data_IF_011797166457
#
_entry.id   IF_011797166457
#
_cell.length_a   1.000
_cell.length_b   1.000
_cell.length_c   1.000
_cell.angle_alpha   90.00
_cell.angle_beta   90.00
_cell.angle_gamma   90.00
#
_symmetry.space_group_name_H-M   'P 1'
#
loop_
_entity.id
_entity.type
_entity.pdbx_description
1 polymer ?
#
# COMPACT_ATOMS: atom_id res chain seq x y z
N UNK A 1 12.73 45.43 -15.60
CA UNK A 1 11.52 45.12 -15.16
C UNK A 1 10.35 43.82 -16.24
N UNK A 2 10.52 43.92 -17.57
CA UNK A 2 9.48 43.27 -18.66
C UNK A 2 10.15 41.89 -18.52
N UNK A 3 11.71 41.57 -18.56
CA UNK A 3 12.04 40.53 -18.30
C UNK A 3 11.80 39.00 -17.28
N UNK A 4 11.44 39.87 -16.04
CA UNK A 4 11.19 39.64 -14.53
C UNK A 4 9.46 39.14 -14.75
N UNK A 5 8.35 40.15 -15.20
CA UNK A 5 7.52 39.44 -15.20
C UNK A 5 6.80 38.58 -16.04
N UNK A 6 7.99 38.53 -17.30
CA UNK A 6 7.76 37.23 -18.46
C UNK A 6 7.59 35.98 -17.85
N UNK A 7 9.41 36.40 -17.21
CA UNK A 7 9.59 34.51 -16.80
C UNK A 7 8.57 34.61 -15.44
N UNK A 8 8.14 35.38 -14.44
CA UNK A 8 6.98 35.05 -13.10
C UNK A 8 5.98 34.92 -13.96
N UNK A 9 5.25 35.43 -15.21
CA UNK A 9 4.04 34.89 -15.71
C UNK A 9 4.24 33.18 -16.70
N UNK A 10 4.89 32.70 -16.44
CA UNK A 10 5.28 31.58 -17.37
C UNK A 10 5.28 30.33 -16.31
N UNK A 11 6.88 30.46 -15.29
CA UNK A 11 6.79 29.82 -14.48
C UNK A 11 6.17 29.68 -13.20
N UNK A 12 5.67 30.35 -12.77
CA UNK A 12 4.30 30.36 -11.82
C UNK A 12 3.47 29.49 -12.28
N UNK A 13 2.72 29.27 -13.16
CA UNK A 13 1.56 28.63 -13.76
C UNK A 13 2.03 26.91 -13.54
N UNK A 14 3.33 26.99 -14.14
CA UNK A 14 4.13 25.56 -14.83
C UNK A 14 4.63 24.81 -12.73
N UNK A 15 4.76 25.89 -12.09
CA UNK A 15 5.33 25.55 -11.05
C UNK A 15 4.17 24.93 -10.02
N UNK A 16 2.57 25.56 -10.02
CA UNK A 16 1.35 25.10 -9.60
C UNK A 16 1.36 24.01 -10.42
N UNK A 17 0.97 24.05 -11.61
CA UNK A 17 0.60 22.28 -12.30
C UNK A 17 1.88 21.41 -11.70
N UNK A 18 2.87 21.63 -11.77
CA UNK A 18 3.62 20.76 -11.33
C UNK A 18 3.72 20.34 -10.08
N UNK A 19 3.13 21.01 -9.04
CA UNK A 19 2.85 20.74 -7.44
C UNK A 19 1.69 20.29 -7.30
N UNK A 20 0.55 20.15 -8.08
CA UNK A 20 -0.87 19.90 -7.93
C UNK A 20 -0.45 18.21 -9.11
N UNK A 21 -0.01 17.94 -9.84
CA UNK A 21 0.64 16.87 -11.02
C UNK A 21 1.01 15.75 -9.92
N UNK A 22 2.53 16.32 -9.12
CA UNK A 22 3.49 15.37 -7.89
C UNK A 22 2.21 14.85 -6.96
N UNK A 23 1.25 15.66 -6.03
CA UNK A 23 0.25 15.42 -5.37
C UNK A 23 -0.84 14.63 -5.73
N UNK A 24 -1.59 14.40 -6.56
CA UNK A 24 -2.12 13.44 -7.66
C UNK A 24 -1.41 12.41 -7.55
N UNK A 25 -0.54 12.45 -7.91
CA UNK A 25 0.46 10.93 -8.36
C UNK A 25 0.80 10.17 -6.90
N UNK A 26 1.21 11.33 -6.06
CA UNK A 26 1.45 10.51 -4.45
C UNK A 26 0.39 9.87 -4.06
N UNK A 27 -1.03 10.52 -3.84
CA UNK A 27 -2.73 10.00 -4.07
C UNK A 27 -2.96 9.16 -4.49
N UNK A 28 -3.21 9.26 -5.82
CA UNK A 28 -3.09 7.59 -6.72
C UNK A 28 -2.18 6.01 -6.23
N UNK A 29 -1.26 6.56 -6.24
CA UNK A 29 0.04 5.71 -5.61
C UNK A 29 -0.64 4.80 -4.16
N UNK A 30 -0.80 5.94 -3.50
CA UNK A 30 -1.42 4.87 -1.84
C UNK A 30 -2.49 4.47 -2.32
N UNK A 31 -3.45 4.75 -3.31
CA UNK A 31 -4.98 4.22 -2.84
C UNK A 31 -4.96 3.21 -4.16
N UNK A 32 -3.87 2.57 -5.00
CA UNK A 32 -3.41 1.82 -5.97
C UNK A 32 -2.75 1.14 -4.63
N UNK A 33 -1.88 1.12 -3.92
CA UNK A 33 -1.07 0.35 -3.27
C UNK A 33 -2.57 -0.30 -2.17
N UNK A 34 -3.07 0.57 -1.44
CA UNK A 34 -4.07 -0.08 -0.34
C UNK A 34 -4.79 -1.11 -1.17
N UNK A 35 -5.43 -0.93 -2.36
CA UNK A 35 -6.52 -1.81 -3.25
C UNK A 35 -5.43 -3.22 -3.20
N UNK A 36 -4.02 -3.26 -3.62
CA UNK A 36 -3.42 -4.25 -3.93
C UNK A 36 -3.67 -5.13 -2.65
N UNK A 37 -2.86 -4.20 -1.62
CA UNK A 37 -2.64 -4.86 -0.44
C UNK A 37 -3.99 -5.77 0.11
N UNK A 38 -5.24 -4.82 -0.12
CA UNK A 38 -6.78 -5.51 0.29
C UNK A 38 -6.90 -6.91 -0.74
N UNK A 39 -6.72 -6.82 -1.81
CA UNK A 39 -6.57 -7.62 -2.59
C UNK A 39 -5.83 -9.07 -2.41
N UNK A 40 -4.80 -8.97 -2.00
CA UNK A 40 -3.84 -9.57 -1.30
C UNK A 40 -4.19 -10.47 0.07
N UNK A 41 -4.55 -9.63 0.91
CA UNK A 41 -5.26 -9.52 2.19
C UNK A 41 -6.53 -10.67 1.71
N UNK A 42 -7.51 -10.28 1.13
CA UNK A 42 -8.82 -10.98 0.86
C UNK A 42 -8.26 -12.84 -0.11
N UNK A 43 -7.38 -12.52 -0.98
CA UNK A 43 -6.67 -14.00 -1.14
C UNK A 43 -6.23 -14.86 -0.26
N UNK A 44 -4.80 -14.38 0.69
CA UNK A 44 -5.17 -15.09 1.40
C UNK A 44 -5.85 -15.56 2.78
N UNK A 45 -6.65 -14.87 2.95
CA UNK A 45 -7.58 -15.21 3.75
C UNK A 45 -8.73 -16.06 3.12
N UNK A 46 -8.80 -16.18 1.87
CA UNK A 46 -10.07 -17.17 1.41
C UNK A 46 -9.37 -18.47 1.70
N UNK A 47 -7.67 -18.60 1.03
CA UNK A 47 -6.78 -19.69 0.80
C UNK A 47 -6.45 -20.31 1.90
N UNK A 48 -6.40 -19.64 2.78
CA UNK A 48 -6.51 -20.12 4.42
C UNK A 48 -8.01 -21.02 4.76
N UNK A 49 -8.76 -20.25 4.80
CA UNK A 49 -9.95 -20.68 5.18
C UNK A 49 -10.20 -21.74 4.56
N UNK A 50 -10.50 -21.99 3.23
CA UNK A 50 -10.95 -22.79 2.05
C UNK A 50 -9.90 -24.24 2.41
N UNK A 51 -8.31 -24.07 3.20
CA UNK A 51 -7.78 -25.59 3.15
C UNK A 51 -8.30 -25.82 5.19
N UNK A 52 -8.21 -25.08 5.86
CA UNK A 52 -9.35 -25.16 7.09
C UNK A 52 -10.53 -25.69 6.54
N UNK A 53 -11.75 -25.37 5.49
CA UNK A 53 -12.61 -25.75 5.31
C UNK A 53 -12.71 -27.38 4.87
N UNK A 54 -11.78 -27.74 4.29
CA UNK A 54 -11.47 -28.57 3.15
C UNK A 54 -11.09 -29.99 4.88
N UNK A 55 -10.59 -29.37 5.66
CA UNK A 55 -10.28 -30.17 7.38
C UNK A 55 -11.58 -29.98 7.68
N UNK A 56 -12.40 -28.99 7.92
CA UNK A 56 -13.87 -29.27 8.59
C UNK A 56 -15.16 -30.02 7.31
N UNK A 57 -14.88 -30.35 6.42
CA UNK A 57 -15.57 -30.71 6.23
C UNK A 57 -15.73 -32.11 6.39
N UNK A 58 -14.05 -32.99 6.46
CA UNK A 58 -14.03 -34.49 6.72
C UNK A 58 -14.88 -34.70 8.21
N UNK A 59 -14.41 -33.61 9.50
CA UNK A 59 -14.87 -33.42 10.37
C UNK A 59 -16.30 -33.41 10.30
N UNK A 60 -17.22 -32.57 9.58
CA UNK A 60 -18.55 -32.67 9.67
C UNK A 60 -19.63 -33.50 9.05
N UNK A 61 -18.42 -34.39 8.03
CA UNK A 61 -18.92 -35.50 7.73
C UNK A 61 -18.94 -37.15 8.59
N UNK A 62 -18.07 -37.01 9.17
CA UNK A 62 -17.87 -38.05 10.17
C UNK A 62 -18.60 -37.62 11.14
N UNK A 63 -19.19 -36.77 11.52
CA UNK A 63 -20.42 -36.54 12.82
C UNK A 63 -21.36 -36.94 12.43
N UNK A 64 -21.75 -37.12 10.89
CA UNK A 64 -22.92 -37.67 9.89
C UNK A 64 -22.90 -39.10 10.20
N UNK A 65 -21.71 -39.70 9.88
CA UNK A 65 -21.40 -41.02 9.97
C UNK A 65 -21.57 -42.20 11.28
N UNK A 66 -20.88 -41.43 12.02
CA UNK A 66 -20.14 -41.77 13.13
C UNK A 66 -21.50 -42.02 14.27
N UNK A 67 -21.92 -43.34 14.36
CA UNK A 67 -22.83 -43.88 15.55
C UNK A 67 -22.35 -44.44 16.92
N UNK A 68 -22.39 -43.81 17.82
CA UNK A 68 -22.04 -44.25 19.14
C UNK A 68 -22.37 -45.42 19.77
N UNK A 69 -23.37 -46.04 19.12
CA UNK A 69 -23.75 -47.34 19.34
C UNK A 69 -23.26 -48.51 18.67
N UNK A 70 -22.74 -48.31 17.98
CA UNK A 70 -21.49 -49.12 17.00
C UNK A 70 -19.72 -48.36 17.40
N UNK A 71 -19.41 -48.67 18.33
CA UNK A 71 -17.94 -48.12 18.86
C UNK A 71 -16.59 -49.09 17.67
N UNK A 72 -17.29 -50.22 17.23
CA UNK A 72 -16.22 -50.44 16.17
C UNK A 72 -15.93 -49.59 15.32
N UNK A 73 -17.26 -49.54 14.22
CA UNK A 73 -17.41 -48.80 13.32
C UNK A 73 -16.55 -47.39 14.17
N UNK A 74 -16.83 -46.92 14.59
CA UNK A 74 -16.61 -45.31 14.88
C UNK A 74 -15.05 -45.53 14.93
N UNK A 75 -14.64 -46.28 15.86
CA UNK A 75 -13.16 -46.36 15.78
C UNK A 75 -12.38 -47.12 14.17
N UNK A 76 -12.89 -47.82 13.31
CA UNK A 76 -12.46 -47.84 12.29
C UNK A 76 -12.47 -46.62 11.30
N UNK A 77 -13.91 -45.91 11.44
CA UNK A 77 -13.91 -44.21 10.82
C UNK A 77 -12.61 -43.73 11.13
N UNK A 78 -12.63 -43.50 12.70
CA UNK A 78 -11.71 -42.55 12.95
C UNK A 78 -9.86 -43.13 12.17
N UNK A 79 -9.62 -44.65 12.65
CA UNK A 79 -8.28 -45.00 12.46
C UNK A 79 -8.29 -44.16 10.17
N UNK A 80 -9.33 -45.20 10.15
CA UNK A 80 -9.02 -44.70 8.31
C UNK A 80 -8.61 -43.24 8.34
N UNK A 81 -9.81 -42.32 8.68
CA UNK A 81 -9.38 -40.81 8.47
C UNK A 81 -7.86 -40.60 8.60
N UNK A 82 -7.60 -40.83 10.13
CA UNK A 82 -6.11 -40.29 10.76
C UNK A 82 -5.17 -41.13 9.76
N UNK A 83 -5.31 -42.48 9.10
CA UNK A 83 -4.33 -42.91 8.46
C UNK A 83 -4.70 -42.29 7.17
N UNK A 84 -5.69 -41.23 6.09
CA UNK A 84 -5.42 -40.89 4.95
C UNK A 84 -4.90 -39.09 5.04
N UNK A 85 -5.18 -38.64 5.94
CA UNK A 85 -4.75 -37.44 6.14
C UNK A 85 -3.75 -37.26 7.82
N UNK A 86 -3.02 -36.90 7.82
CA UNK A 86 -1.53 -36.40 8.87
C UNK A 86 -2.29 -34.94 9.33
N UNK A 87 -2.67 -34.47 8.83
CA UNK A 87 -2.62 -33.01 9.77
C UNK A 87 -3.99 -33.52 11.30
N UNK A 88 -4.29 -34.44 11.39
CA UNK A 88 -5.13 -34.97 12.48
C UNK A 88 -3.98 -35.55 13.43
N UNK A 89 -3.49 -34.39 14.43
CA UNK A 89 -2.82 -34.88 15.87
C UNK A 89 -3.11 -35.89 16.33
N UNK A 90 -4.75 -35.86 16.75
CA UNK A 90 -5.76 -36.29 17.13
C UNK A 90 -7.17 -35.86 16.79
N UNK A 91 -7.70 -36.99 16.86
CA UNK A 91 -8.96 -37.52 16.36
C UNK A 91 -10.18 -38.33 17.00
N UNK A 92 -10.72 -38.01 17.34
CA UNK A 92 -11.79 -38.79 18.43
C UNK A 92 -13.42 -38.75 18.96
N UNK A 93 -13.95 -39.35 19.54
CA UNK A 93 -15.28 -39.01 19.67
C UNK A 93 -15.32 -39.74 21.07
N UNK A 94 -16.30 -38.54 21.67
CA UNK A 94 -16.72 -38.56 23.64
C UNK A 94 -18.21 -38.41 23.49
N UNK A 95 -18.70 -39.27 24.50
CA UNK A 95 -20.31 -39.47 25.07
C UNK A 95 -20.34 -37.87 25.19
N UNK A 96 -22.14 -37.81 25.93
CA UNK A 96 -22.35 -36.44 26.78
C UNK A 96 -21.75 -36.34 27.68
N UNK A 97 -20.99 -37.23 28.64
CA UNK A 97 -20.63 -37.13 29.80
C UNK A 97 -19.00 -36.26 29.84
N UNK A 98 -18.46 -36.44 28.49
CA UNK A 98 -17.39 -36.18 27.71
C UNK A 98 -16.22 -37.17 27.93
N UNK A 99 -16.67 -38.63 28.17
CA UNK A 99 -15.56 -39.61 28.25
C UNK A 99 -15.21 -39.98 26.58
N UNK A 100 -13.96 -40.00 26.64
CA UNK A 100 -13.35 -40.43 25.34
C UNK A 100 -13.44 -42.00 24.89
N UNK A 101 -14.64 -42.39 23.78
CA UNK A 101 -15.03 -43.44 23.69
C UNK A 101 -14.35 -44.46 22.64
N UNK A 102 -14.15 -43.77 21.27
CA UNK A 102 -12.93 -43.92 20.48
C UNK A 102 -11.65 -42.93 20.17
N UNK A 103 -10.51 -43.08 19.65
CA UNK A 103 -9.82 -41.86 19.30
C UNK A 103 -8.60 -43.02 18.46
N UNK A 104 -8.02 -41.48 17.26
CA UNK A 104 -6.79 -42.09 17.01
C UNK A 104 -5.71 -42.64 18.08
N UNK A 105 -5.49 -44.11 17.57
CA UNK A 105 -4.41 -44.98 18.16
C UNK A 105 -4.52 -44.89 19.09
N UNK A 106 -6.16 -45.06 19.92
CA UNK A 106 -6.80 -45.04 21.32
C UNK A 106 -6.32 -44.15 21.95
N UNK A 107 -5.61 -43.25 21.72
CA UNK A 107 -5.02 -41.72 22.64
C UNK A 107 -6.07 -41.41 23.26
N UNK A 108 -5.78 -41.13 24.60
CA UNK A 108 -7.11 -40.48 25.85
C UNK A 108 -8.31 -41.37 25.49
N UNK A 109 -8.71 -42.78 25.45
CA UNK A 109 -9.64 -43.38 25.51
C UNK A 109 -9.97 -43.69 27.22
N UNK A 110 -11.15 -43.29 27.56
CA UNK A 110 -11.58 -43.57 28.54
C UNK A 110 -10.95 -42.17 29.19
N UNK A 111 -10.27 -41.47 29.12
CA UNK A 111 -10.47 -40.22 29.50
C UNK A 111 -11.40 -38.47 29.69
N UNK A 112 -11.70 -38.27 30.72
CA UNK A 112 -12.51 -37.23 30.49
C UNK A 112 -11.85 -35.89 30.20
N UNK A 113 -12.69 -35.19 28.92
CA UNK A 113 -12.71 -34.01 28.02
C UNK A 113 -13.66 -32.95 28.52
N UNK A 114 -14.45 -33.29 29.53
CA UNK A 114 -15.69 -32.75 29.73
C UNK A 114 -15.68 -31.06 30.11
N UNK A 115 -14.36 -30.36 30.37
CA UNK A 115 -14.08 -29.47 30.73
C UNK A 115 -13.25 -28.55 29.48
N UNK A 116 -13.23 -29.18 28.42
CA UNK A 116 -12.91 -28.86 27.49
C UNK A 116 -13.25 -27.99 26.61
N UNK A 117 -12.43 -26.68 25.93
CA UNK A 117 -13.50 -25.82 25.11
C UNK A 117 -14.31 -26.25 23.87
N UNK A 118 -13.79 -27.61 23.04
CA UNK A 118 -13.50 -28.18 22.27
C UNK A 118 -15.07 -29.06 22.39
N UNK A 119 -15.02 -29.45 23.15
CA UNK A 119 -16.11 -30.35 23.79
C UNK A 119 -17.04 -30.20 23.94
N UNK A 120 -17.49 -28.78 24.78
CA UNK A 120 -18.49 -27.76 25.97
C UNK A 120 -19.08 -27.29 25.03
N UNK A 121 -18.41 -27.07 23.18
CA UNK A 121 -18.83 -25.66 22.68
C UNK A 121 -19.47 -26.48 21.38
N UNK A 122 -18.89 -27.93 21.25
CA UNK A 122 -19.29 -28.69 20.53
C UNK A 122 -20.62 -29.69 20.83
N UNK A 123 -20.60 -29.52 21.85
CA UNK A 123 -22.51 -30.54 22.48
C UNK A 123 -23.55 -29.23 22.05
N UNK A 124 -23.43 -27.91 21.79
CA UNK A 124 -23.67 -26.93 21.57
C UNK A 124 -24.48 -27.21 19.82
N UNK A 125 -23.00 -26.93 19.25
CA UNK A 125 -23.06 -26.59 17.65
C UNK A 125 -21.53 -26.90 17.36
N UNK A 126 -21.51 -27.01 16.07
CA UNK A 126 -20.13 -26.60 15.12
C UNK A 126 -18.98 -25.80 16.04
N UNK A 127 -18.06 -26.07 16.18
CA UNK A 127 -17.43 -25.16 16.75
C UNK A 127 -15.61 -25.59 16.30
N UNK A 128 -15.16 -24.21 16.07
CA UNK A 128 -13.81 -24.15 16.19
C UNK A 128 -13.05 -23.36 17.72
N UNK A 129 -11.72 -23.51 17.83
CA UNK A 129 -11.47 -23.42 19.03
C UNK A 129 -9.91 -22.90 18.59
N UNK A 130 -9.77 -21.77 18.98
CA UNK A 130 -8.31 -20.73 18.02
C UNK A 130 -7.05 -21.53 19.35
N UNK A 131 -6.12 -21.06 18.63
CA UNK A 131 -4.14 -21.93 19.05
C UNK A 131 -4.64 -21.83 20.54
N UNK A 132 -3.75 -23.25 21.41
CA UNK A 132 -3.71 -23.52 22.40
C UNK A 132 -2.28 -24.46 22.58
N UNK A 133 -1.98 -24.53 23.71
CA UNK A 133 -0.92 -25.14 24.30
C UNK A 133 -1.75 -26.70 24.57
N UNK A 134 -0.88 -27.67 24.04
CA UNK A 134 -0.99 -29.04 24.27
C UNK A 134 -1.01 -29.08 26.26
N UNK A 135 -2.25 -29.78 26.38
CA UNK A 135 -2.50 -29.92 28.01
C UNK A 135 -2.53 -31.74 28.20
N UNK A 136 -3.74 -32.42 27.96
CA UNK A 136 -3.58 -33.87 27.96
C UNK A 136 -2.70 -34.37 26.91
N UNK A 137 -2.97 -34.31 25.85
CA UNK A 137 -2.54 -34.86 24.56
C UNK A 137 -0.98 -34.79 24.15
N UNK A 138 -0.21 -33.69 25.38
CA UNK A 138 1.40 -33.86 25.37
C UNK A 138 2.20 -34.77 26.12
N UNK A 139 1.51 -35.61 27.09
CA UNK A 139 1.93 -36.42 27.30
C UNK A 139 1.94 -38.16 26.66
N UNK A 140 1.12 -37.76 25.71
CA UNK A 140 1.20 -39.19 24.52
C UNK A 140 1.85 -38.77 23.46
N UNK A 141 2.32 -37.89 23.58
CA UNK A 141 2.36 -37.47 22.01
C UNK A 141 4.29 -37.08 21.97
N UNK A 142 5.31 -38.06 20.95
CA UNK A 142 6.83 -38.01 21.40
C UNK A 142 7.20 -36.32 22.08
N UNK A 143 7.98 -36.63 22.31
CA UNK A 143 8.86 -35.10 23.36
C UNK A 143 9.54 -34.28 21.90
N UNK A 144 8.50 -33.14 21.76
CA UNK A 144 8.91 -32.45 20.69
C UNK A 144 10.06 -31.24 20.85
N UNK A 145 10.31 -30.37 19.85
CA UNK A 145 11.71 -29.68 19.91
C UNK A 145 10.99 -28.26 20.81
N UNK A 146 9.77 -28.25 19.66
CA UNK A 146 8.85 -26.87 20.38
C UNK A 146 7.59 -27.31 21.21
N UNK A 147 6.86 -27.17 22.08
CA UNK A 147 5.64 -27.16 22.52
C UNK A 147 4.49 -26.99 21.86
N UNK A 148 4.20 -28.33 21.79
CA UNK A 148 2.63 -28.45 20.82
C UNK A 148 1.33 -27.46 21.05
N UNK A 149 1.51 -27.21 19.51
CA UNK A 149 0.33 -25.99 19.78
C UNK A 149 -0.93 -26.70 18.77
N UNK A 150 -2.34 -26.62 18.81
CA UNK A 150 -3.38 -27.26 18.47
C UNK A 150 -4.52 -25.87 18.09
N UNK A 151 -5.24 -26.51 16.92
CA UNK A 151 -6.18 -25.13 16.72
C UNK A 151 -7.44 -26.93 17.03
N UNK A 152 -8.49 -26.62 17.40
CA UNK A 152 -9.77 -27.75 17.42
C UNK A 152 -10.95 -27.10 16.37
N UNK A 153 -11.19 -28.32 15.84
CA UNK A 153 -12.79 -28.39 15.24
C UNK A 153 -13.57 -29.37 15.58
N UNK A 154 -14.33 -28.99 16.42
CA UNK A 154 -15.29 -30.15 17.02
C UNK A 154 -17.06 -30.16 16.45
N UNK A 155 -17.57 -30.90 16.24
CA UNK A 155 -19.43 -31.29 15.63
C UNK A 155 -19.84 -32.12 16.93
N UNK A 156 -21.50 -31.56 17.04
CA UNK A 156 -21.64 -32.45 17.30
C UNK A 156 -22.40 -33.73 16.68
N UNK A 157 -21.94 -35.24 17.50
CA UNK A 157 -22.90 -36.52 17.10
C UNK A 157 -24.45 -36.46 17.39
N UNK A 158 -25.31 -36.47 16.50
CA UNK A 158 -26.23 -37.25 16.15
C UNK A 158 -26.73 -38.73 16.30
N UNK A 159 -27.79 -39.06 17.26
CA UNK A 159 -28.29 -40.14 17.44
C UNK A 159 -29.69 -40.28 17.29
N UNK A 160 -30.60 -40.37 16.37
CA UNK A 160 -32.57 -40.26 16.28
C UNK A 160 -32.22 -38.78 16.56
N UNK A 161 -31.91 -37.28 15.64
CA UNK A 161 -31.84 -36.39 15.90
C UNK A 161 -31.74 -35.69 17.60
N UNK A 162 -31.60 -36.47 17.87
CA UNK A 162 -30.55 -35.98 19.77
C UNK A 162 -29.20 -36.02 19.70
N UNK A 163 -28.47 -35.57 20.42
CA UNK A 163 -27.48 -34.98 20.29
C UNK A 163 -26.89 -36.44 21.22
N UNK A 164 -25.88 -37.00 21.24
CA UNK A 164 -25.31 -38.46 21.10
C UNK A 164 -23.68 -38.31 21.64
N UNK A 165 -23.20 -37.28 21.43
CA UNK A 165 -21.53 -36.83 21.87
C UNK A 165 -20.96 -35.75 20.88
N UNK A 166 -19.89 -35.65 21.11
CA UNK A 166 -18.85 -34.59 20.16
C UNK A 166 -18.06 -35.42 19.44
N UNK A 167 -17.84 -35.09 18.33
CA UNK A 167 -16.23 -35.37 17.80
C UNK A 167 -15.70 -34.21 17.65
N UNK A 168 -14.19 -34.32 17.93
CA UNK A 168 -13.27 -33.86 17.80
C UNK A 168 -11.81 -33.96 17.48
N UNK A 169 -11.23 -33.09 16.94
CA UNK A 169 -10.19 -32.88 16.07
C UNK A 169 -9.12 -32.17 16.08
N UNK A 170 -8.05 -32.46 16.19
CA UNK A 170 -6.77 -31.71 17.11
C UNK A 170 -5.89 -31.54 15.77
N UNK A 171 -5.69 -30.04 15.03
CA UNK A 171 -4.75 -30.15 13.85
C UNK A 171 -3.74 -29.58 14.89
N UNK A 172 -2.31 -29.88 14.27
CA UNK A 172 -1.22 -29.27 14.97
C UNK A 172 -0.91 -27.73 14.08
N UNK A 173 -0.33 -26.73 15.02
CA UNK A 173 -0.49 -25.42 14.43
C UNK A 173 1.35 -25.32 13.58
N UNK A 174 1.67 -26.05 13.70
CA UNK A 174 2.25 -26.13 12.48
C UNK A 174 2.10 -26.24 11.25
N UNK A 175 1.24 -26.70 10.35
CA UNK A 175 0.22 -26.98 9.72
C UNK A 175 -0.10 -25.76 9.31
N UNK A 176 -0.82 -25.06 9.82
CA UNK A 176 -1.35 -23.30 9.73
C UNK A 176 -0.55 -22.93 9.43
N UNK A 177 0.87 -22.78 10.71
CA UNK A 177 1.94 -21.92 10.03
C UNK A 177 2.31 -22.07 8.90
N UNK A 178 2.83 -23.44 8.02
CA UNK A 178 3.21 -23.29 7.32
C UNK A 178 2.24 -23.18 5.88
N UNK A 179 1.03 -23.33 6.20
CA UNK A 179 0.09 -22.95 5.55
C UNK A 179 0.39 -20.83 5.21
N UNK A 180 0.67 -20.83 6.02
CA UNK A 180 0.73 -19.38 6.12
C UNK A 180 2.00 -18.61 5.46
N UNK A 181 3.09 -19.12 6.10
CA UNK A 181 4.65 -19.35 5.49
C UNK A 181 4.62 -19.53 3.67
N UNK A 182 3.49 -20.18 3.05
CA UNK A 182 3.30 -20.11 1.22
C UNK A 182 2.52 -18.87 1.09
N UNK A 183 1.72 -18.35 1.39
CA UNK A 183 1.05 -16.84 1.41
C UNK A 183 2.11 -15.81 1.36
N UNK A 184 3.19 -15.67 2.15
CA UNK A 184 4.23 -14.68 2.05
C UNK A 184 4.80 -14.08 0.81
N UNK A 185 5.03 -12.86 0.96
CA UNK A 185 5.45 -12.28 -0.46
C UNK A 185 6.63 -11.59 -0.40
N UNK A 186 7.54 -11.53 -0.79
CA UNK A 186 8.59 -10.65 -0.41
C UNK A 186 8.45 -8.86 -0.49
N UNK A 187 8.40 -8.56 0.23
CA UNK A 187 7.90 -7.17 0.53
C UNK A 187 6.96 -6.55 1.47
N UNK A 188 6.34 -7.77 1.23
CA UNK A 188 4.52 -7.60 2.28
C UNK A 188 4.50 -8.77 2.92
N UNK A 189 3.84 -8.28 4.39
CA UNK A 189 4.05 -9.38 5.65
C UNK A 189 2.39 -9.17 5.43
N UNK A 190 2.01 -11.03 5.76
CA UNK A 190 0.79 -11.13 5.79
C UNK A 190 0.73 -11.69 7.29
N UNK A 191 -0.27 -11.05 8.21
CA UNK A 191 -0.44 -11.57 9.71
C UNK A 191 -1.39 -12.35 10.06
N UNK A 192 -1.57 -13.11 11.20
CA UNK A 192 -2.82 -13.96 11.36
C UNK A 192 -2.93 -13.10 13.14
N UNK A 193 -3.96 -12.93 13.36
CA UNK A 193 -4.21 -12.29 15.02
C UNK A 193 -5.27 -13.28 15.31
N UNK A 194 -5.39 -13.43 16.59
CA UNK A 194 -6.20 -14.29 17.23
C UNK A 194 -7.14 -13.14 17.57
N UNK A 195 -8.54 -13.23 17.79
CA UNK A 195 -9.59 -12.51 18.41
C UNK A 195 -9.36 -11.44 19.56
N UNK A 196 -8.20 -12.07 20.40
CA UNK A 196 -7.96 -10.94 21.25
C UNK A 196 -6.34 -10.05 20.73
N UNK A 197 -6.37 -10.29 19.46
CA UNK A 197 -5.10 -9.29 19.36
C UNK A 197 -3.89 -10.21 19.10
N UNK A 198 -3.74 -11.24 19.63
CA UNK A 198 -2.51 -11.90 19.88
C UNK A 198 -2.15 -12.14 18.06
N UNK A 199 -0.33 -11.92 18.21
CA UNK A 199 0.07 -12.34 16.79
C UNK A 199 0.42 -13.62 16.36
N UNK A 200 -0.89 -14.32 15.66
CA UNK A 200 -0.47 -15.85 15.86
C UNK A 200 0.42 -16.18 14.85
N UNK A 201 0.95 -15.84 13.61
CA UNK A 201 1.64 -15.45 12.38
C UNK A 201 2.21 -14.37 12.53
N UNK A 202 3.32 -13.93 12.15
CA UNK A 202 4.15 -12.69 11.33
C UNK A 202 5.48 -12.44 11.61
N UNK A 203 5.69 -11.72 11.41
CA UNK A 203 7.34 -11.50 11.83
C UNK A 203 7.69 -11.92 13.38
N UNK A 204 9.24 -12.72 13.65
CA UNK A 204 9.27 -13.76 14.88
C UNK A 204 8.90 -12.48 16.36
N UNK A 205 9.79 -11.29 15.63
CA UNK A 205 9.52 -10.22 17.12
C UNK A 205 8.29 -9.59 17.48
N UNK A 206 7.10 -9.80 16.80
CA UNK A 206 5.64 -10.03 17.29
C UNK A 206 5.15 -11.32 17.50
N UNK A 207 5.41 -12.59 17.37
CA UNK A 207 4.73 -13.72 17.61
C UNK A 207 4.54 -14.21 19.09
N UNK A 208 3.41 -14.11 19.31
CA UNK A 208 2.62 -14.70 20.49
C UNK A 208 2.77 -13.35 21.26
N UNK A 209 2.73 -11.58 21.12
CA UNK A 209 2.18 -10.81 21.37
C UNK A 209 1.20 -10.13 21.27
N UNK A 210 0.52 -9.40 21.97
CA UNK A 210 -0.87 -8.53 21.34
C UNK A 210 -0.02 -7.33 20.97
N UNK A 211 -0.75 -7.29 19.74
CA UNK A 211 -0.49 -5.83 18.88
C UNK A 211 -1.98 -4.84 19.23
N UNK A 212 -1.09 -3.49 19.63
CA UNK A 212 -1.83 -2.72 20.13
C UNK A 212 -1.77 -1.58 19.39
N UNK A 213 -1.92 -1.58 18.29
CA UNK A 213 -2.29 -0.39 16.74
C UNK A 213 -3.56 -0.33 16.41
N UNK A 214 -3.51 0.95 15.40
CA UNK A 214 -5.29 1.11 15.09
C UNK A 214 -5.95 -0.32 14.19
N UNK A 215 -5.12 -0.53 13.43
CA UNK A 215 -5.62 -1.94 12.39
C UNK A 215 -5.89 -3.05 13.28
N UNK A 216 -5.47 -3.48 14.29
CA UNK A 216 -5.40 -4.45 15.06
C UNK A 216 -6.50 -4.46 16.06
N UNK A 217 -6.87 -3.14 16.50
CA UNK A 217 -7.89 -2.47 17.20
C UNK A 217 -8.96 -2.39 15.91
N UNK A 218 -8.90 -2.43 14.91
CA UNK A 218 -10.26 -2.00 14.12
C UNK A 218 -10.23 -3.88 13.67
N UNK A 219 -9.27 -4.65 13.55
CA UNK A 219 -9.74 -5.85 13.03
C UNK A 219 -10.63 -6.57 14.42
N UNK A 220 -10.38 -6.74 15.76
CA UNK A 220 -10.66 -6.56 16.78
C UNK A 220 -12.48 -6.51 16.67
N UNK A 221 -12.62 -5.11 16.07
CA UNK A 221 -14.16 -4.79 15.94
C UNK A 221 -14.73 -5.30 14.54
N UNK A 222 -14.47 -6.46 13.96
CA UNK A 222 -14.58 -6.67 12.77
C UNK A 222 -14.88 -5.70 11.47
N UNK A 223 -14.24 -4.80 11.65
CA UNK A 223 -14.12 -3.62 10.85
C UNK A 223 -13.12 -3.48 9.78
N UNK A 224 -13.14 -3.30 8.37
CA UNK A 224 -12.50 -3.36 7.15
C UNK A 224 -11.40 -1.74 7.27
N UNK A 225 -10.71 -1.70 7.13
CA UNK A 225 -9.92 -0.24 7.47
C UNK A 225 -8.33 -0.52 6.81
N UNK A 226 -8.08 0.51 5.97
CA UNK A 226 -6.85 1.11 5.57
C UNK A 226 -5.81 1.89 5.77
N UNK A 227 -4.83 1.96 6.52
CA UNK A 227 -4.45 2.78 7.11
C UNK A 227 -2.92 2.64 6.90
N UNK A 228 -2.32 4.00 6.84
CA UNK A 228 -0.63 4.06 7.42
C UNK A 228 -0.97 4.49 8.58
N UNK A 229 0.05 3.87 9.64
CA UNK A 229 0.57 3.60 10.70
C UNK A 229 1.61 3.38 11.29
N UNK A 230 2.30 3.78 12.59
CA UNK A 230 3.79 3.39 13.10
C UNK A 230 3.27 2.42 13.93
N UNK A 231 4.23 0.91 13.08
CA UNK A 231 4.32 0.17 13.87
C UNK A 231 5.31 -0.01 15.39
N UNK A 232 5.10 -1.35 16.12
CA UNK A 232 6.40 -1.36 17.30
C UNK A 232 7.67 -1.17 17.08
N UNK A 233 8.35 -1.64 15.59
CA UNK A 233 9.51 -1.62 15.23
C UNK A 233 9.72 0.02 15.10
N UNK A 234 9.36 1.14 14.71
CA UNK A 234 9.39 2.48 15.26
C UNK A 234 8.96 2.52 13.66
N UNK A 235 8.61 1.88 12.63
CA UNK A 235 8.89 2.19 10.85
C UNK A 235 6.99 2.52 10.10
N UNK A 236 6.73 2.88 9.54
CA UNK A 236 5.50 3.43 9.09
C UNK A 236 5.46 2.02 7.85
N UNK A 237 3.67 1.80 8.14
CA UNK A 237 3.18 0.72 7.42
C UNK A 237 2.05 1.22 6.47
N UNK A 238 1.84 0.81 5.23
CA UNK A 238 0.14 0.19 4.82
C UNK A 238 -0.16 -1.05 4.95
N UNK A 239 -0.99 -0.85 6.26
CA UNK A 239 -1.63 -1.84 6.64
C UNK A 239 -2.94 -1.78 6.17
N UNK A 240 -3.60 -3.04 5.86
CA UNK A 240 -5.00 -3.67 5.14
C UNK A 240 -5.65 -4.45 6.26
N UNK A 241 -6.50 -4.59 6.89
CA UNK A 241 -7.40 -5.41 7.53
C UNK A 241 -8.57 -6.62 7.00
N UNK A 242 -8.19 -7.64 6.76
CA UNK A 242 -9.55 -8.28 6.33
C UNK A 242 -10.09 -9.09 7.56
N UNK A 243 -11.11 -8.34 8.38
CA UNK A 243 -11.48 -9.06 9.71
C UNK A 243 -11.91 -10.13 10.05
N UNK A 244 -12.14 -11.06 9.01
CA UNK A 244 -12.90 -12.46 9.14
C UNK A 244 -11.63 -13.27 8.37
N UNK A 245 -11.44 -14.42 9.19
CA UNK A 245 -11.08 -15.83 8.19
C UNK A 245 -12.26 -16.88 7.85
N UNK A 246 -12.87 -16.64 7.25
CA UNK A 246 -14.20 -17.49 6.96
C UNK A 246 -14.45 -17.79 5.23
N UNK A 247 -15.00 -19.15 5.84
CA UNK A 247 -15.77 -19.94 4.20
C UNK A 247 -16.81 -20.66 4.40
N UNK A 248 -17.65 -20.53 3.47
CA UNK A 248 -19.50 -21.08 3.66
C UNK A 248 -19.50 -21.41 4.64
N UNK A 249 -19.91 -22.92 5.67
CA UNK A 249 -20.10 -23.05 7.39
C UNK A 249 -19.09 -23.09 7.91
N UNK A 250 -17.52 -23.16 7.71
CA UNK A 250 -16.74 -23.72 8.33
C UNK A 250 -16.91 -22.63 9.90
N UNK A 251 -16.81 -22.75 11.20
CA UNK A 251 -16.94 -22.59 12.33
C UNK A 251 -15.45 -21.81 12.24
N UNK A 252 -16.14 -20.54 13.11
CA UNK A 252 -15.13 -19.42 13.45
C UNK A 252 -14.55 -19.63 14.21
N UNK A 253 -13.04 -19.57 13.94
CA UNK A 253 -11.84 -19.25 15.15
C UNK A 253 -11.45 -17.90 15.82
N UNK A 254 -12.54 -16.99 14.96
CA UNK A 254 -12.26 -15.79 15.51
C UNK A 254 -10.82 -14.98 14.81
N UNK A 255 -10.45 -15.47 13.76
CA UNK A 255 -9.21 -14.87 13.42
C UNK A 255 -9.47 -13.88 12.36
N UNK A 256 -8.20 -13.04 12.18
CA UNK A 256 -8.27 -12.09 11.11
C UNK A 256 -6.89 -11.39 11.02
N UNK A 257 -6.70 -11.03 9.66
CA UNK A 257 -5.43 -10.96 8.67
C UNK A 257 -4.87 -9.54 8.50
N UNK A 258 -3.98 -9.14 9.06
CA UNK A 258 -3.44 -7.81 8.50
C UNK A 258 -2.52 -8.37 7.33
N UNK A 259 -2.82 -7.60 6.69
CA UNK A 259 -1.75 -7.46 5.07
C UNK A 259 -0.73 -6.01 5.28
N UNK A 260 0.60 -5.85 5.44
CA UNK A 260 1.63 -4.32 5.53
C UNK A 260 2.20 -4.64 4.87
N UNK A 261 2.48 -3.09 4.05
CA UNK A 261 3.88 -2.74 3.32
C UNK A 261 4.45 -1.97 3.96
N UNK A 262 6.14 -1.82 4.12
CA UNK A 262 6.79 -0.64 4.60
C UNK A 262 6.66 0.37 3.90
N UNK A 263 6.00 1.33 4.11
CA UNK A 263 6.11 3.33 3.76
C UNK A 263 7.40 3.20 2.92
N UNK A 264 8.62 2.61 3.53
CA UNK A 264 9.82 3.06 2.27
C UNK A 264 9.54 2.75 1.42
N UNK A 265 9.84 0.90 1.44
CA UNK A 265 9.66 0.78 0.38
C UNK A 265 8.58 0.67 -0.74
N UNK A 266 7.34 0.69 -0.16
CA UNK A 266 6.04 1.18 -1.39
C UNK A 266 5.98 2.16 -1.92
N UNK A 267 6.99 3.30 -1.48
CA UNK A 267 7.00 5.02 -1.83
C UNK A 267 8.14 4.24 -2.19
N UNK A 268 9.57 3.60 -2.47
CA UNK A 268 10.25 4.32 -2.79
C UNK A 268 10.41 4.72 -4.87
N UNK A 269 9.63 3.66 -5.51
CA UNK A 269 9.57 3.77 -7.01
C UNK A 269 8.77 5.48 -7.54
N UNK A 270 7.79 5.93 -6.45
CA UNK A 270 7.20 6.88 -6.43
C UNK A 270 8.07 8.44 -6.20
N UNK A 271 8.89 7.86 -5.30
CA UNK A 271 10.06 8.78 -4.99
C UNK A 271 10.78 9.46 -5.62
N UNK A 272 11.23 8.11 -6.59
CA UNK A 272 12.51 8.03 -7.47
C UNK A 272 12.04 9.30 -8.66
N UNK A 273 10.49 8.39 -9.30
CA UNK A 273 9.73 9.26 -10.20
C UNK A 273 9.64 10.73 -9.88
N UNK A 274 9.18 11.23 -8.71
CA UNK A 274 9.09 12.47 -8.45
C UNK A 274 10.51 13.30 -8.77
N UNK A 275 11.54 12.75 -7.92
CA UNK A 275 12.46 13.40 -8.07
C UNK A 275 13.40 13.57 -9.38
N UNK A 276 13.06 12.48 -10.01
CA UNK A 276 13.18 12.47 -11.63
C UNK A 276 12.47 13.72 -11.99
N UNK A 277 11.33 13.70 -11.92
CA UNK A 277 10.32 14.84 -13.01
C UNK A 277 10.77 16.47 -12.16
N UNK A 278 11.29 16.21 -10.76
CA UNK A 278 11.88 17.59 -10.79
C UNK A 278 13.00 18.12 -10.68
N UNK A 279 14.03 17.18 -11.30
CA UNK A 279 15.17 17.43 -12.00
C UNK A 279 15.00 17.86 -13.22
N UNK A 280 14.42 17.07 -13.96
CA UNK A 280 13.99 17.60 -15.32
C UNK A 280 13.04 19.11 -15.10
N UNK A 281 12.58 18.99 -14.46
CA UNK A 281 11.71 20.54 -14.34
C UNK A 281 12.34 21.52 -14.21
N UNK A 282 13.70 21.63 -13.30
CA UNK A 282 14.33 22.56 -12.78
C UNK A 282 15.42 22.63 -13.89
N UNK A 283 15.66 21.50 -14.85
CA UNK A 283 16.32 21.74 -15.82
C UNK A 283 15.52 22.35 -17.01
N UNK A 284 14.83 22.22 -17.37
CA UNK A 284 13.39 22.56 -17.95
C UNK A 284 13.57 24.63 -17.99
N UNK A 285 13.43 24.45 -16.64
CA UNK A 285 13.28 26.21 -16.13
C UNK A 285 14.49 27.17 -16.31
N UNK A 286 15.87 26.30 -16.07
CA UNK A 286 16.59 26.83 -16.00
C UNK A 286 17.36 27.15 -17.42
N UNK A 287 16.67 26.04 -18.71
CA UNK A 287 17.29 26.32 -19.85
C UNK A 287 16.12 27.53 -20.37
N UNK A 288 14.59 27.83 -19.99
CA UNK A 288 13.60 28.90 -20.53
C UNK A 288 14.07 29.99 -19.86
N UNK A 289 14.44 29.81 -18.32
CA UNK A 289 15.36 31.13 -18.11
C UNK A 289 16.21 32.04 -18.92
N UNK A 290 16.88 31.17 -19.20
CA UNK A 290 18.56 31.49 -20.18
C UNK A 290 17.99 31.84 -21.59
N UNK A 291 17.20 30.99 -22.38
CA UNK A 291 16.63 31.87 -23.82
C UNK A 291 15.97 32.68 -23.30
N UNK A 292 15.50 33.68 -22.26
CA UNK A 292 14.65 34.57 -22.61
C UNK A 292 15.23 35.28 -21.79
N UNK A 293 16.29 35.23 -20.95
CA UNK A 293 17.54 36.20 -21.07
C UNK A 293 18.41 36.36 -22.34
N UNK A 294 18.85 35.49 -23.25
CA UNK A 294 19.48 35.49 -24.60
C UNK A 294 18.23 36.52 -24.93
N UNK A 295 17.13 36.26 -25.10
CA UNK A 295 15.83 36.82 -25.98
C UNK A 295 16.25 38.62 -26.06
N UNK A 296 16.18 38.34 -24.72
CA UNK A 296 15.93 39.71 -24.04
C UNK A 296 17.42 40.68 -24.22
N UNK A 297 18.34 40.21 -24.34
CA UNK A 297 19.92 40.62 -24.75
C UNK A 297 19.49 41.19 -26.09
N UNK A 298 19.42 40.08 -27.01
CA UNK A 298 18.77 40.44 -28.22
C UNK A 298 18.21 41.58 -29.12
N UNK A 299 17.00 41.47 -27.88
CA UNK A 299 15.98 42.88 -28.31
C UNK A 299 16.57 43.73 -27.83
N UNK A 300 17.28 43.96 -26.69
CA UNK A 300 17.85 45.47 -25.95
C UNK A 300 18.85 46.29 -26.75
N UNK A 301 19.76 44.78 -27.38
CA UNK A 301 20.88 45.69 -28.35
C UNK A 301 20.78 46.87 -29.19
N UNK A 302 20.01 46.50 -30.24
CA UNK A 302 19.54 47.22 -31.24
C UNK A 302 18.57 48.41 -30.59
N UNK A 303 17.85 48.46 -29.69
CA UNK A 303 16.84 49.47 -28.95
C UNK A 303 17.55 50.82 -27.86
N UNK A 304 18.78 50.10 -27.80
CA UNK A 304 19.46 50.90 -27.10
C UNK A 304 20.68 51.76 -27.81
N UNK A 305 21.00 50.99 -28.95
CA UNK A 305 22.02 51.75 -30.22
C UNK A 305 21.08 52.64 -30.59
N UNK A 306 19.63 52.62 -30.70
CA UNK A 306 19.30 53.21 -31.93
C UNK A 306 18.52 54.51 -30.73
N UNK A 307 18.38 54.18 -29.42
CA UNK A 307 18.41 55.13 -28.30
C UNK A 307 19.38 56.15 -27.94
N UNK A 308 20.46 55.61 -28.21
CA UNK A 308 21.71 56.40 -28.16
C UNK A 308 22.23 57.31 -29.40
N UNK A 309 21.90 57.13 -30.63
CA UNK A 309 22.04 57.64 -31.73
C UNK A 309 20.91 58.05 -31.75
N UNK A 310 19.52 58.32 -31.54
CA UNK A 310 18.55 59.27 -31.34
C UNK A 310 19.30 60.61 -30.34
N UNK A 311 19.51 60.52 -29.04
CA UNK A 311 20.42 61.62 -27.92
C UNK A 311 21.55 61.89 -29.20
N UNK A 312 22.31 61.03 -29.11
CA UNK A 312 23.54 61.85 -30.68
C UNK A 312 23.00 62.92 -30.80
N UNK A 313 21.84 62.59 -31.69
CA UNK A 313 21.24 63.63 -32.77
C UNK A 313 20.75 64.90 -32.42
N UNK A 314 20.47 64.69 -31.07
CA UNK A 314 19.75 66.12 -30.05
C UNK A 314 20.84 66.92 -30.29
N UNK A 315 22.01 66.65 -30.14
CA UNK A 315 23.20 67.39 -29.61
C UNK A 315 24.10 68.19 -30.57
N UNK A 316 24.07 66.71 -31.54
CA UNK A 316 25.12 67.10 -32.65
C UNK A 316 24.49 66.64 -34.20
N UNK A 317 23.61 67.07 -35.26
CA UNK A 317 22.96 66.80 -35.89
C UNK A 317 24.02 66.59 -36.99
N UNK A 318 24.91 66.95 -37.25
CA UNK A 318 26.17 66.97 -38.00
C UNK A 318 27.24 65.72 -37.21
N UNK A 319 26.98 64.70 -36.47
CA UNK A 319 28.05 64.19 -35.67
C UNK A 319 27.60 62.69 -36.44
N UNK A 320 28.31 61.94 -37.03
CA UNK A 320 27.90 60.66 -37.78
C UNK A 320 26.44 60.13 -37.90
N UNK A 321 26.32 59.24 -39.04
CA UNK A 321 25.37 58.99 -39.93
C UNK A 321 24.14 58.20 -39.40
N UNK A 322 23.57 57.94 -38.71
CA UNK A 322 22.46 57.10 -38.18
C UNK A 322 22.63 55.85 -38.38
N UNK A 323 22.73 55.34 -37.23
CA UNK A 323 22.94 53.52 -37.17
C UNK A 323 22.04 53.00 -37.83
N UNK A 324 22.67 52.10 -39.09
CA UNK A 324 20.98 51.47 -39.83
C UNK A 324 21.07 50.23 -39.04
N UNK A 325 19.74 49.64 -38.60
CA UNK A 325 19.42 48.30 -37.85
C UNK A 325 18.80 47.53 -38.96
N UNK A 326 18.68 46.23 -38.97
CA UNK A 326 18.25 45.46 -40.02
C UNK A 326 17.40 44.13 -39.15
N UNK A 327 17.74 43.97 -37.85
CA UNK A 327 17.88 42.84 -37.21
C UNK A 327 16.09 42.42 -37.05
N UNK A 328 15.33 43.44 -37.10
CA UNK A 328 14.05 43.07 -36.92
C UNK A 328 12.97 44.24 -37.26
N UNK A 329 12.20 44.19 -38.21
CA UNK A 329 11.32 45.33 -38.91
C UNK A 329 10.88 46.41 -38.22
N UNK A 330 10.61 46.84 -36.66
CA UNK A 330 10.27 47.78 -35.86
C UNK A 330 11.25 48.14 -36.00
N UNK A 331 12.46 48.01 -35.18
CA UNK A 331 14.11 48.59 -35.36
C UNK A 331 14.64 48.95 -36.65
N UNK A 332 14.47 48.17 -38.00
CA UNK A 332 14.80 49.02 -38.93
C UNK A 332 13.95 50.20 -39.42
N UNK A 333 12.44 49.98 -39.06
CA UNK A 333 11.38 51.16 -39.48
C UNK A 333 11.86 52.40 -38.76
N UNK A 334 12.70 52.28 -37.66
CA UNK A 334 12.96 53.57 -36.56
C UNK A 334 14.21 54.18 -36.82
N UNK A 335 15.12 52.82 -37.09
CA UNK A 335 16.37 53.74 -38.28
C UNK A 335 16.28 54.51 -39.15
N UNK A 336 15.51 53.79 -40.48
CA UNK A 336 14.89 54.86 -41.05
C UNK A 336 14.23 56.38 -41.18
N UNK A 337 13.08 56.26 -39.92
CA UNK A 337 12.49 57.49 -39.66
C UNK A 337 13.77 58.37 -38.89
N UNK A 338 14.97 57.80 -37.86
CA UNK A 338 16.09 58.89 -37.61
C UNK A 338 16.59 59.29 -38.22
N UNK A 339 17.20 58.40 -39.69
CA UNK A 339 17.68 58.86 -40.63
C UNK A 339 16.99 60.27 -41.44
N UNK A 340 15.68 60.14 -41.61
CA UNK A 340 14.85 60.98 -42.46
C UNK A 340 14.81 62.10 -41.43
N UNK A 341 14.83 62.73 -40.03
CA UNK A 341 15.06 63.59 -39.41
C UNK A 341 16.17 64.52 -39.32
N UNK A 342 17.23 63.36 -39.21
CA UNK A 342 18.74 63.76 -39.53
C UNK A 342 18.96 64.45 -40.71
N UNK A 343 18.42 64.21 -42.24
CA UNK A 343 18.55 64.91 -43.31
C UNK A 343 17.95 65.72 -43.20
N UNK A 344 16.53 66.08 -42.54
CA UNK A 344 15.98 67.28 -42.92
C UNK A 344 16.55 68.35 -41.71
N UNK A 345 17.35 67.88 -40.75
CA UNK A 345 17.50 68.89 -39.74
C UNK A 345 18.66 70.00 -39.77
N UNK A 346 20.10 68.59 -41.06
CA UNK A 346 20.94 69.24 -41.43
C UNK A 346 20.53 70.05 -43.06
N UNK A 347 19.27 69.67 -43.38
CA UNK A 347 19.03 70.89 -44.67
C UNK A 347 18.45 72.07 -43.89
N UNK A 348 17.81 72.11 -42.83
CA UNK A 348 17.30 73.40 -42.02
C UNK A 348 18.63 74.36 -41.70
N UNK A 349 19.38 73.70 -41.08
CA UNK A 349 20.85 74.27 -40.72
C UNK A 349 21.97 75.27 -42.14
N UNK A 350 21.92 74.34 -43.64
CA UNK A 350 22.26 74.95 -44.50
C UNK A 350 21.16 76.09 -44.58
N UNK A 351 20.25 75.82 -44.44
CA UNK A 351 19.21 77.51 -44.71
C UNK A 351 19.55 77.83 -44.09
N UNK A 352 19.68 78.25 -42.99
CA UNK A 352 19.73 79.34 -41.83
C UNK A 352 21.24 79.86 -41.77
N UNK A 353 22.59 78.87 -42.69
CA UNK A 353 23.84 79.65 -42.50
C UNK A 353 23.21 80.07 -43.74
N UNK A 354 22.79 79.77 -44.98
CA UNK A 354 22.67 80.95 -46.11
C UNK A 354 22.19 82.05 -46.13
N UNK A 355 21.15 82.24 -45.00
CA UNK A 355 20.23 83.36 -44.83
C UNK A 355 20.66 84.54 -44.16
N UNK A 356 21.93 83.68 -43.01
CA UNK A 356 22.73 84.84 -42.21
C UNK A 356 24.14 85.32 -42.70
N UNK A 357 24.27 84.98 -44.25
CA UNK A 357 25.32 85.54 -44.27
C UNK A 357 24.80 86.78 -46.14
N UNK A 358 23.77 86.61 -46.00
CA UNK A 358 23.38 87.69 -46.72
C UNK A 358 22.65 89.13 -46.25
N UNK A 359 23.70 89.50 -45.54
CA UNK A 359 22.92 90.54 -44.82
C UNK A 359 24.13 91.59 -44.00
N UNK A 360 25.30 91.85 -44.93
CA UNK A 360 26.24 93.15 -44.54
C UNK A 360 27.15 93.29 -46.24
N UNK A 361 26.47 94.41 -46.85
CA UNK A 361 27.05 95.77 -47.76
C UNK A 361 25.92 96.51 -47.53
#
# INVERSE_FOLDING_TARGET
MVFCGGALLILVPAMVTAMIYTALLQQGGEQLLFDALRIRGEMSSALLARRLYGVWMDVARSAELIDLTDLKNAREHIDFLSRLDRRYTWLGVADLEGTILAAKDGMLEGVSVAQRPWFRRGLVSPAAIDVHAAQLLATQLPAPREPYRFIDLAAPLRHAGSVAGVIGAHLDWKWVAESMDSLQVPGIDVLLLSGDRTVLFGPPDLINKPLNIGSALAASRVTTASLRERWPDGRDYFTVIVPTVGFANLPSFGWSLLVRQSADEALASTRNLIRSFWSSFGACAIATLALLFCAAQWLRAPLRRLSNTAEALLHDPSAHPPYSETRFNEAARLSDALARIQSKLMGLSVSNSIQGSGGDN
#
